data_IF_664578653534
#
_entry.id   IF_664578653534
#
_cell.length_a   1.000
_cell.length_b   1.000
_cell.length_c   1.000
_cell.angle_alpha   90.00
_cell.angle_beta   90.00
_cell.angle_gamma   90.00
#
_symmetry.space_group_name_H-M   'P 1'
#
loop_
_entity.id
_entity.type
_entity.pdbx_description
1 polymer ?
#
# COMPACT_ATOMS: atom_id res chain seq x y z
N UNK A 1 -38.18 -52.02 48.09
CA UNK A 1 -38.53 -53.67 47.87
C UNK A 1 -37.69 -53.93 46.46
N UNK A 2 -36.49 -55.09 46.64
CA UNK A 2 -36.08 -55.64 45.79
C UNK A 2 -36.76 -56.92 44.46
N UNK A 3 -36.33 -57.64 44.36
CA UNK A 3 -35.68 -57.61 42.73
C UNK A 3 -36.38 -58.35 41.25
N UNK A 4 -35.98 -58.35 40.26
CA UNK A 4 -36.21 -59.22 39.30
C UNK A 4 -34.75 -59.33 38.17
N UNK A 5 -34.10 -60.16 38.15
CA UNK A 5 -33.42 -60.69 37.72
C UNK A 5 -33.59 -61.83 36.95
N UNK A 6 -33.57 -61.88 34.79
CA UNK A 6 -33.48 -62.94 34.32
C UNK A 6 -32.41 -62.88 33.18
N UNK A 7 -31.56 -63.91 33.28
CA UNK A 7 -30.76 -64.45 32.05
C UNK A 7 -31.02 -65.35 31.13
N UNK A 8 -30.33 -65.44 30.21
CA UNK A 8 -30.13 -66.29 29.21
C UNK A 8 -30.95 -65.87 27.75
N UNK A 9 -30.06 -65.60 26.35
CA UNK A 9 -28.92 -67.09 25.72
C UNK A 9 -28.47 -66.64 25.00
N UNK A 10 -27.11 -67.35 24.91
CA UNK A 10 -25.83 -67.03 23.96
C UNK A 10 -26.45 -67.80 22.37
N UNK A 11 -26.46 -67.12 21.31
CA UNK A 11 -26.45 -67.88 20.15
C UNK A 11 -24.96 -67.15 19.09
N UNK A 12 -24.20 -67.98 19.24
CA UNK A 12 -22.88 -67.95 18.27
C UNK A 12 -23.63 -68.30 16.51
N UNK A 13 -23.35 -67.20 15.42
CA UNK A 13 -23.25 -67.57 14.28
C UNK A 13 -22.03 -67.16 13.91
N UNK A 14 -20.67 -68.14 13.66
CA UNK A 14 -19.94 -67.99 12.79
C UNK A 14 -20.10 -67.90 11.09
N UNK A 15 -20.25 -66.82 10.73
CA UNK A 15 -20.01 -66.22 9.43
C UNK A 15 -18.58 -65.52 8.94
N UNK A 16 -17.85 -66.48 8.15
CA UNK A 16 -16.84 -66.08 7.52
C UNK A 16 -15.98 -64.54 6.74
N UNK A 17 -15.07 -63.83 6.94
CA UNK A 17 -15.16 -63.22 6.60
C UNK A 17 -14.04 -62.93 5.13
N UNK A 18 -14.89 -62.84 4.41
CA UNK A 18 -13.91 -62.63 2.59
C UNK A 18 -12.99 -61.48 2.81
N UNK A 19 -12.10 -61.50 3.28
CA UNK A 19 -10.99 -60.37 3.19
C UNK A 19 -10.92 -59.49 1.62
N UNK A 20 -11.75 -59.53 1.06
CA UNK A 20 -11.23 -58.18 -0.23
C UNK A 20 -10.19 -57.31 0.34
N UNK A 21 -8.88 -57.26 0.53
CA UNK A 21 -7.47 -56.34 0.26
C UNK A 21 -7.97 -55.26 -0.99
N UNK A 22 -8.58 -54.14 -1.03
CA UNK A 22 -8.50 -53.43 -1.94
C UNK A 22 -7.18 -52.37 -1.08
N UNK A 23 -5.81 -52.55 -2.03
CA UNK A 23 -4.57 -51.99 -2.24
C UNK A 23 -5.38 -50.45 -2.82
N UNK A 24 -5.75 -49.73 -1.94
CA UNK A 24 -5.87 -48.37 -2.22
C UNK A 24 -4.66 -47.60 -2.19
N UNK A 25 -4.11 -47.55 -3.29
CA UNK A 25 -2.71 -47.06 -3.66
C UNK A 25 -3.33 -45.19 -3.60
N UNK A 26 -3.10 -45.16 -2.28
CA UNK A 26 -2.96 -43.12 -2.22
C UNK A 26 -1.81 -43.13 -3.30
N UNK A 27 -2.44 -42.52 -4.16
CA UNK A 27 -1.25 -41.21 -5.15
C UNK A 27 -1.50 -40.62 -4.13
N UNK A 28 -0.44 -40.04 -3.49
CA UNK A 28 0.69 -38.70 -2.79
C UNK A 28 0.29 -38.11 -4.08
N UNK A 29 -0.75 -37.63 -4.23
CA UNK A 29 0.00 -36.04 -4.76
C UNK A 29 0.37 -34.94 -4.27
N UNK A 30 1.84 -35.05 -4.58
CA UNK A 30 3.05 -34.28 -4.00
C UNK A 30 2.44 -32.47 -4.22
N UNK A 31 1.69 -32.12 -3.68
CA UNK A 31 1.66 -30.70 -3.88
C UNK A 31 3.02 -29.79 -4.28
N UNK A 32 3.36 -29.95 -5.47
CA UNK A 32 4.32 -29.17 -5.98
C UNK A 32 4.39 -28.00 -5.42
N UNK A 33 4.85 -27.54 -4.06
CA UNK A 33 4.79 -25.90 -4.33
C UNK A 33 4.59 -25.22 -5.16
N UNK A 34 3.98 -24.20 -5.58
CA UNK A 34 4.24 -23.47 -6.63
C UNK A 34 5.68 -23.11 -6.48
N UNK A 35 5.94 -23.04 -7.77
CA UNK A 35 7.17 -22.38 -8.41
C UNK A 35 7.05 -20.92 -8.14
N UNK A 36 8.13 -19.71 -7.88
CA UNK A 36 7.75 -18.53 -7.80
C UNK A 36 7.83 -18.01 -9.48
N UNK A 37 7.35 -16.80 -10.24
CA UNK A 37 7.49 -17.10 -11.32
C UNK A 37 8.79 -16.23 -12.12
N UNK A 38 9.24 -16.67 -12.99
CA UNK A 38 10.73 -16.12 -13.43
C UNK A 38 10.57 -14.32 -13.55
N UNK A 39 11.92 -14.03 -13.66
CA UNK A 39 11.96 -12.73 -14.37
C UNK A 39 11.16 -12.40 -15.57
N UNK A 40 11.34 -13.20 -16.55
CA UNK A 40 10.81 -12.99 -18.21
C UNK A 40 9.63 -13.21 -18.37
N UNK A 41 8.25 -14.40 -17.01
CA UNK A 41 6.93 -14.63 -17.10
C UNK A 41 6.50 -12.98 -16.10
N UNK A 42 6.89 -12.28 -15.28
CA UNK A 42 6.66 -11.46 -15.15
C UNK A 42 6.90 -10.23 -15.77
N UNK A 43 7.99 -10.31 -16.75
CA UNK A 43 8.24 -9.04 -17.99
C UNK A 43 7.13 -9.69 -18.53
N UNK A 44 6.81 -10.74 -19.02
CA UNK A 44 5.44 -10.55 -20.05
C UNK A 44 4.27 -10.46 -19.81
N UNK A 45 3.91 -10.63 -18.68
CA UNK A 45 2.56 -10.12 -17.84
C UNK A 45 2.65 -8.41 -17.59
N UNK A 46 3.65 -7.83 -17.29
CA UNK A 46 3.90 -6.18 -17.49
C UNK A 46 3.26 -6.06 -18.53
N UNK A 47 4.24 -6.62 -20.04
CA UNK A 47 4.39 -5.76 -21.00
C UNK A 47 2.65 -6.17 -21.46
N UNK A 48 2.11 -6.87 -21.61
CA UNK A 48 0.62 -7.27 -21.71
C UNK A 48 -0.44 -6.68 -21.16
N UNK A 49 0.43 -6.27 -19.67
CA UNK A 49 -0.91 -5.09 -18.80
C UNK A 49 -0.30 -3.62 -19.89
N UNK A 50 0.31 -3.24 -20.08
CA UNK A 50 1.02 -2.16 -20.66
C UNK A 50 0.33 -1.75 -21.85
N UNK A 51 0.32 -2.99 -22.30
CA UNK A 51 -0.13 -3.39 -24.50
C UNK A 51 -1.69 -3.00 -24.22
N UNK A 52 -2.47 -3.72 -23.31
CA UNK A 52 -3.72 -3.93 -22.83
C UNK A 52 -4.28 -2.79 -22.38
N UNK A 53 -3.43 -1.68 -22.06
CA UNK A 53 -4.46 -0.18 -21.03
C UNK A 53 -3.61 1.14 -21.56
N UNK A 54 -2.66 1.19 -22.44
CA UNK A 54 -2.21 2.13 -22.88
C UNK A 54 -2.84 3.37 -23.64
N UNK A 55 -3.76 2.77 -24.11
CA UNK A 55 -5.40 3.37 -25.06
C UNK A 55 -6.32 3.91 -23.78
N UNK A 56 -6.35 3.26 -22.87
CA UNK A 56 -7.52 3.41 -22.08
C UNK A 56 -7.48 5.20 -21.70
N UNK A 57 -8.04 5.85 -21.89
CA UNK A 57 -8.66 7.34 -21.52
C UNK A 57 -9.40 7.63 -20.64
N UNK A 58 -10.04 6.64 -19.84
CA UNK A 58 -10.90 7.18 -18.55
C UNK A 58 -10.16 8.37 -17.61
N UNK A 59 -11.02 8.43 -17.05
CA UNK A 59 -10.47 9.75 -16.19
C UNK A 59 -9.86 10.65 -16.23
N UNK A 60 -9.76 11.61 -15.73
CA UNK A 60 -8.93 12.60 -14.98
C UNK A 60 -7.64 13.67 -14.42
N UNK A 61 -7.17 13.98 -15.23
CA UNK A 61 -6.27 14.32 -14.07
C UNK A 61 -6.72 15.00 -12.84
N UNK A 62 -6.06 15.25 -11.88
CA UNK A 62 -5.98 16.20 -10.34
C UNK A 62 -6.09 17.38 -10.99
N UNK A 63 -7.20 18.10 -11.46
CA UNK A 63 -7.47 19.73 -11.39
C UNK A 63 -7.53 20.88 -10.37
N UNK A 64 -7.99 20.47 -9.73
CA UNK A 64 -7.43 21.52 -8.07
C UNK A 64 -6.10 21.15 -7.67
N UNK A 65 -5.45 21.22 -8.49
CA UNK A 65 -3.76 21.16 -7.99
C UNK A 65 -2.94 21.79 -9.32
N UNK A 66 -3.41 22.82 -9.88
CA UNK A 66 -2.64 23.66 -11.13
C UNK A 66 -1.34 23.03 -11.94
N UNK A 67 -0.94 22.45 -10.89
CA UNK A 67 0.55 22.25 -11.82
C UNK A 67 0.11 20.04 -11.95
N UNK A 68 -0.77 19.68 -11.27
CA UNK A 68 -0.89 18.26 -11.93
C UNK A 68 -2.12 18.50 -12.81
N UNK A 69 -3.00 19.30 -13.28
CA UNK A 69 -4.00 19.43 -14.07
C UNK A 69 -3.14 19.54 -15.69
N UNK A 70 -1.83 19.98 -15.97
CA UNK A 70 -1.03 20.49 -16.92
C UNK A 70 0.19 19.33 -17.18
N UNK A 71 -0.27 18.01 -16.58
CA UNK A 71 0.68 16.76 -16.83
C UNK A 71 0.25 16.18 -18.32
N UNK A 72 1.18 15.62 -18.75
CA UNK A 72 0.39 14.92 -19.99
C UNK A 72 -0.61 13.46 -19.86
N UNK A 73 -1.58 13.63 -19.76
CA UNK A 73 -2.76 12.30 -19.93
C UNK A 73 -1.97 10.83 -20.35
N UNK A 74 -1.36 10.95 -21.67
CA UNK A 74 -1.02 9.86 -21.60
C UNK A 74 0.30 9.41 -21.40
N UNK A 75 0.95 10.15 -20.67
CA UNK A 75 1.95 9.10 -19.69
C UNK A 75 1.75 8.07 -19.50
N UNK A 76 2.42 6.79 -18.95
CA UNK A 76 2.09 5.42 -18.65
C UNK A 76 3.54 4.54 -18.23
N UNK A 77 3.51 4.66 -17.29
CA UNK A 77 4.48 3.26 -16.79
C UNK A 77 4.22 2.49 -15.89
N UNK A 78 4.58 1.20 -15.78
CA UNK A 78 4.76 -0.03 -15.35
C UNK A 78 5.96 -0.36 -14.73
N UNK A 79 6.35 -0.44 -13.79
CA UNK A 79 7.30 -1.68 -13.05
C UNK A 79 7.32 -2.19 -11.78
N UNK A 80 7.56 -3.21 -11.71
CA UNK A 80 8.18 -4.37 -10.82
C UNK A 80 9.22 -4.62 -10.45
N UNK A 81 9.18 -4.70 -9.15
CA UNK A 81 10.87 -4.87 -8.45
C UNK A 81 10.91 -6.33 -7.54
N UNK A 82 11.18 -7.19 -7.49
CA UNK A 82 11.83 -8.27 -6.32
C UNK A 82 12.09 -7.84 -5.70
N UNK A 83 11.89 -8.51 -4.01
CA UNK A 83 13.09 -8.63 -2.72
C UNK A 83 14.33 -9.15 -3.24
N UNK A 84 14.67 -9.89 -4.25
CA UNK A 84 16.27 -9.71 -4.57
C UNK A 84 16.67 -8.94 -5.61
N UNK A 85 15.94 -7.59 -5.69
CA UNK A 85 16.61 -6.84 -6.75
C UNK A 85 16.60 -6.48 -8.36
N UNK A 86 15.70 -7.53 -8.58
CA UNK A 86 15.35 -7.68 -10.18
C UNK A 86 14.53 -6.77 -10.51
N UNK A 87 14.25 -6.22 -11.58
CA UNK A 87 13.65 -4.80 -12.05
C UNK A 87 12.80 -5.65 -13.49
N UNK A 88 11.58 -5.37 -13.83
CA UNK A 88 10.90 -5.38 -15.20
C UNK A 88 9.96 -4.10 -15.35
N UNK A 89 9.69 -3.71 -16.34
CA UNK A 89 9.31 -2.29 -16.98
C UNK A 89 8.37 -2.22 -18.11
N UNK A 90 7.56 -1.40 -17.82
CA UNK A 90 6.63 -1.23 -19.56
C UNK A 90 6.63 0.28 -19.66
N UNK A 91 6.79 0.97 -20.29
CA UNK A 91 5.90 2.15 -20.94
C UNK A 91 7.07 3.46 -20.05
N UNK A 92 6.61 4.42 -19.61
CA UNK A 92 7.29 5.75 -19.22
C UNK A 92 7.52 6.06 -17.99
N UNK A 93 8.79 4.77 -17.86
CA UNK A 93 9.12 4.14 -16.04
C UNK A 93 9.66 5.21 -15.66
N UNK A 94 10.87 5.99 -16.29
CA UNK A 94 11.25 7.48 -16.15
C UNK A 94 10.81 8.80 -15.54
N UNK A 95 9.82 9.10 -16.23
CA UNK A 95 9.52 10.33 -15.88
C UNK A 95 8.91 10.52 -14.56
N UNK A 96 9.31 11.83 -14.06
CA UNK A 96 9.47 12.26 -12.97
C UNK A 96 7.96 12.82 -12.49
N UNK A 97 7.12 12.34 -11.07
CA UNK A 97 5.80 12.58 -11.25
C UNK A 97 6.35 13.35 -9.76
N UNK A 98 5.15 13.94 -9.21
CA UNK A 98 4.70 13.88 -7.65
C UNK A 98 4.21 12.70 -6.73
N UNK A 99 4.71 12.69 -5.48
CA UNK A 99 4.80 11.27 -5.14
C UNK A 99 3.30 11.69 -4.85
N UNK A 100 2.95 12.81 -3.82
CA UNK A 100 1.42 12.75 -3.54
C UNK A 100 1.06 11.82 -1.82
N UNK A 101 -0.22 11.44 -1.99
CA UNK A 101 -0.38 11.00 -0.97
C UNK A 101 0.25 9.78 -0.78
N UNK A 102 1.45 9.04 -1.93
CA UNK A 102 2.35 8.05 -1.39
C UNK A 102 3.21 7.93 -0.53
N UNK A 103 3.48 9.11 -0.48
CA UNK A 103 4.41 9.54 0.94
C UNK A 103 4.09 9.23 2.35
N UNK A 104 2.61 9.33 2.58
CA UNK A 104 2.31 9.22 3.81
C UNK A 104 2.53 7.50 3.97
N UNK A 105 2.73 6.74 3.39
CA UNK A 105 3.43 5.52 3.96
C UNK A 105 4.41 5.76 4.46
N UNK A 106 5.52 6.45 3.74
CA UNK A 106 7.18 6.44 4.22
C UNK A 106 7.08 7.79 5.46
N UNK A 107 6.49 8.50 5.66
CA UNK A 107 6.12 9.32 6.74
C UNK A 107 5.60 8.50 8.27
N UNK A 108 4.41 7.95 7.55
CA UNK A 108 4.14 6.81 9.07
C UNK A 108 5.24 5.49 9.49
N UNK A 109 6.13 5.26 8.18
CA UNK A 109 6.88 4.47 9.17
C UNK A 109 8.33 5.06 9.72
N UNK A 110 8.30 6.05 8.98
CA UNK A 110 9.45 7.59 9.65
C UNK A 110 8.88 7.49 11.32
N UNK A 111 7.94 7.96 11.27
CA UNK A 111 7.63 7.96 12.26
C UNK A 111 7.38 7.10 13.63
N UNK A 112 6.94 5.65 13.17
CA UNK A 112 6.90 4.67 13.62
C UNK A 112 8.40 3.84 14.14
N UNK A 113 9.11 4.41 13.30
CA UNK A 113 10.85 3.95 13.63
C UNK A 113 11.43 5.01 15.15
N UNK A 114 10.58 6.31 14.84
CA UNK A 114 10.87 6.97 15.92
C UNK A 114 10.24 6.62 17.28
N UNK A 115 8.80 6.87 17.16
CA UNK A 115 8.05 6.14 18.71
C UNK A 115 7.87 4.57 18.78
N UNK A 116 7.85 4.22 17.81
CA UNK A 116 7.14 3.24 17.96
C UNK A 116 5.75 2.62 17.46
N UNK A 117 5.20 1.86 17.13
CA UNK A 117 3.69 1.72 16.49
C UNK A 117 2.56 1.51 16.83
N UNK A 118 2.65 1.42 18.25
CA UNK A 118 1.85 1.44 19.63
C UNK A 118 1.79 3.06 19.75
N UNK A 119 2.35 3.67 19.96
CA UNK A 119 2.81 5.51 20.13
C UNK A 119 2.06 6.13 18.54
N UNK A 120 2.56 5.90 17.97
CA UNK A 120 1.79 6.57 16.94
C UNK A 120 0.11 5.82 16.80
N UNK A 121 -0.07 4.73 16.47
CA UNK A 121 -1.67 4.23 17.07
C UNK A 121 -2.35 5.13 17.71
N UNK A 122 -2.13 5.15 18.98
CA UNK A 122 -2.94 6.08 19.85
C UNK A 122 -2.33 7.03 19.97
N UNK A 123 -2.25 7.48 19.18
CA UNK A 123 -2.37 9.58 18.60
C UNK A 123 -2.95 9.31 17.38
N UNK A 124 -3.27 8.87 16.44
CA UNK A 124 -3.58 9.10 15.27
C UNK A 124 -4.79 7.85 14.64
N UNK A 125 -4.58 6.74 15.74
CA UNK A 125 -5.47 5.64 15.10
C UNK A 125 -4.81 5.03 13.80
N UNK A 126 -5.92 3.91 13.12
CA UNK A 126 -5.81 3.75 12.04
C UNK A 126 -7.17 3.34 11.39
N UNK A 127 -8.31 3.68 12.18
CA UNK A 127 -9.83 3.73 11.19
C UNK A 127 -9.92 3.66 9.88
N UNK A 128 -10.63 3.38 8.89
CA UNK A 128 -10.71 3.75 7.51
C UNK A 128 -12.18 4.96 8.17
N UNK A 129 -11.99 6.06 7.66
CA UNK A 129 -13.39 6.87 7.89
C UNK A 129 -14.30 6.86 7.18
N UNK A 130 -14.65 6.14 6.04
CA UNK A 130 -15.89 5.96 5.01
C UNK A 130 -16.22 7.34 4.41
N UNK A 131 -15.45 8.25 4.22
CA UNK A 131 -15.60 9.81 3.90
C UNK A 131 -13.98 10.00 3.14
N UNK A 132 -14.45 11.47 2.29
CA UNK A 132 -13.27 11.29 1.00
C UNK A 132 -11.62 12.24 2.14
N UNK A 133 -10.98 11.84 1.92
CA UNK A 133 -9.38 11.77 2.53
C UNK A 133 -9.54 13.17 3.07
N UNK A 134 -9.66 14.42 2.41
CA UNK A 134 -10.22 15.46 3.37
C UNK A 134 -11.49 16.27 3.56
N UNK A 135 -12.11 15.19 4.24
CA UNK A 135 -12.90 15.67 5.31
C UNK A 135 -13.10 16.56 6.57
N UNK A 136 -13.43 17.09 6.58
CA UNK A 136 -13.69 18.11 8.13
C UNK A 136 -14.56 17.34 8.91
N UNK A 137 -15.55 17.23 8.42
CA UNK A 137 -16.64 16.07 8.95
C UNK A 137 -16.39 14.71 9.52
N UNK A 138 -15.41 14.42 8.78
CA UNK A 138 -14.70 13.07 9.64
C UNK A 138 -14.03 13.55 10.76
N UNK A 139 -13.09 14.01 10.92
CA UNK A 139 -12.50 14.69 11.79
C UNK A 139 -12.86 15.08 12.97
N UNK A 140 -14.07 16.12 12.72
CA UNK A 140 -15.15 16.60 13.58
C UNK A 140 -16.11 14.85 14.21
N UNK A 141 -16.11 14.40 13.81
CA UNK A 141 -17.52 12.90 14.44
C UNK A 141 -16.80 12.05 14.74
N UNK A 142 -15.16 11.64 14.20
CA UNK A 142 -14.18 10.28 14.73
C UNK A 142 -13.66 10.38 16.06
N UNK A 143 -14.01 9.61 16.75
CA UNK A 143 -13.52 9.65 18.12
C UNK A 143 -11.60 10.15 18.54
N UNK A 144 -11.39 9.67 17.47
CA UNK A 144 -9.60 9.75 17.61
C UNK A 144 -9.30 11.20 17.10
N UNK A 145 -10.73 11.65 16.19
CA UNK A 145 -10.28 13.14 15.45
C UNK A 145 -9.12 13.54 14.31
N UNK A 146 -9.04 11.99 13.91
CA UNK A 146 -7.39 12.41 12.84
C UNK A 146 -7.76 11.13 11.97
N UNK A 147 -8.93 10.12 11.85
CA UNK A 147 -9.13 8.80 11.47
C UNK A 147 -8.04 7.99 11.36
N UNK A 148 -7.26 7.98 10.00
CA UNK A 148 -5.66 6.85 9.78
C UNK A 148 -5.10 7.96 9.20
N UNK A 149 -3.76 7.79 9.20
CA UNK A 149 -2.55 8.09 8.91
C UNK A 149 -2.35 8.38 7.03
N UNK A 150 -3.37 7.87 6.57
CA UNK A 150 -3.66 8.00 5.16
C UNK A 150 -4.80 9.11 4.54
N UNK A 151 -5.65 9.81 5.16
CA UNK A 151 -6.70 10.76 5.06
C UNK A 151 -5.34 11.80 5.70
N UNK A 152 -5.82 13.45 5.35
CA UNK A 152 -4.67 14.62 5.20
C UNK A 152 -4.63 14.82 6.44
N UNK A 153 -5.90 14.78 7.16
CA UNK A 153 -5.60 15.09 9.03
C UNK A 153 -4.88 14.19 9.34
N UNK A 154 -4.52 12.79 9.74
CA UNK A 154 -3.98 11.72 9.68
C UNK A 154 -2.58 11.46 9.68
N UNK A 155 -2.77 12.32 8.42
CA UNK A 155 -1.12 12.34 7.62
C UNK A 155 -0.58 13.88 8.53
N UNK A 156 -1.16 14.44 8.15
CA UNK A 156 -0.21 16.21 8.87
C UNK A 156 -0.34 16.03 10.09
N UNK A 157 -1.18 14.76 10.82
CA UNK A 157 -0.56 14.98 12.30
C UNK A 157 0.49 13.89 12.99
N UNK A 158 0.73 13.15 11.70
CA UNK A 158 1.90 12.20 11.68
C UNK A 158 3.34 12.71 11.25
N UNK A 159 2.92 14.30 10.47
CA UNK A 159 4.20 15.02 10.06
C UNK A 159 4.62 15.26 11.32
N UNK A 160 3.21 15.91 12.14
CA UNK A 160 3.99 16.52 13.89
C UNK A 160 4.74 16.01 14.45
N UNK A 161 4.66 14.39 14.65
CA UNK A 161 5.11 13.80 15.43
C UNK A 161 6.93 13.94 15.32
N UNK A 162 7.22 13.48 14.18
CA UNK A 162 8.64 13.44 13.45
C UNK A 162 9.56 14.41 14.33
N UNK A 163 10.16 13.65 15.11
CA UNK A 163 11.34 14.39 15.81
C UNK A 163 12.37 15.55 15.08
N UNK A 164 12.73 16.79 15.31
CA UNK A 164 13.63 17.16 14.70
C UNK A 164 13.97 18.98 15.08
N UNK A 165 14.97 18.89 15.16
CA UNK A 165 15.46 20.21 16.19
C UNK A 165 14.61 21.84 15.56
N UNK A 166 14.25 21.55 14.03
CA UNK A 166 13.71 22.67 13.37
C UNK A 166 13.27 22.22 12.16
N UNK A 167 12.02 22.87 11.84
CA UNK A 167 11.33 22.70 10.24
C UNK A 167 12.35 21.99 8.74
N UNK A 168 13.64 22.97 8.83
CA UNK A 168 14.88 22.08 7.79
C UNK A 168 15.00 21.38 8.10
N UNK A 169 15.28 20.47 9.47
CA UNK A 169 16.23 19.60 9.87
C UNK A 169 15.16 18.94 9.65
N UNK A 170 13.45 18.78 9.72
CA UNK A 170 12.90 17.97 10.05
C UNK A 170 12.21 17.40 8.06
N UNK A 171 12.24 18.70 7.44
CA UNK A 171 12.12 18.03 5.97
C UNK A 171 13.30 17.70 5.90
N UNK A 172 14.54 17.78 6.00
CA UNK A 172 15.50 17.10 5.71
C UNK A 172 16.08 15.58 5.70
N UNK A 173 15.16 15.04 7.16
CA UNK A 173 15.01 14.19 7.39
C UNK A 173 14.07 13.00 6.83
N UNK A 174 12.73 13.98 6.72
CA UNK A 174 11.55 13.22 5.84
C UNK A 174 12.34 12.95 4.36
N UNK A 175 12.92 14.18 3.89
CA UNK A 175 13.84 13.77 2.37
C UNK A 175 14.64 12.64 2.16
N UNK A 176 15.89 12.73 3.18
CA UNK A 176 16.69 11.60 3.36
C UNK A 176 16.45 10.10 3.43
N UNK A 177 15.29 10.48 4.64
CA UNK A 177 14.09 8.66 4.77
C UNK A 177 13.48 8.25 3.36
N UNK A 178 12.78 9.16 2.27
CA UNK A 178 12.58 8.74 1.67
C UNK A 178 13.54 8.33 0.27
N UNK A 179 14.64 9.14 -0.01
CA UNK A 179 15.91 8.94 -0.56
C UNK A 179 16.57 7.17 -0.34
N UNK A 180 16.99 6.86 0.70
CA UNK A 180 16.62 5.69 1.53
C UNK A 180 16.47 4.57 0.65
N UNK A 181 15.04 4.64 1.15
CA UNK A 181 13.67 4.28 0.60
C UNK A 181 13.61 3.51 -0.60
N UNK A 182 14.08 4.68 -1.70
CA UNK A 182 13.84 4.98 -3.49
C UNK A 182 15.06 4.13 -3.56
N UNK A 183 15.96 3.91 -2.64
CA UNK A 183 17.75 3.88 -3.59
C UNK A 183 18.45 4.76 -4.35
N UNK A 184 17.51 5.89 -4.29
CA UNK A 184 18.37 6.96 -5.14
C UNK A 184 17.74 8.49 -4.57
N UNK A 185 18.83 9.66 -4.90
CA UNK A 185 18.15 10.75 -4.02
C UNK A 185 17.15 11.56 -5.17
N UNK A 186 16.49 11.73 -3.68
CA UNK A 186 15.01 12.17 -4.23
C UNK A 186 15.36 13.97 -4.05
N UNK A 187 14.07 14.45 -5.21
CA UNK A 187 14.04 15.80 -4.73
C UNK A 187 12.80 16.29 -4.65
N UNK A 188 12.43 17.73 -4.26
CA UNK A 188 11.15 18.52 -4.19
C UNK A 188 11.29 19.01 -5.40
N UNK A 189 9.88 18.75 -5.92
CA UNK A 189 9.52 19.49 -7.54
C UNK A 189 8.64 20.45 -7.08
N UNK A 190 9.55 21.56 -7.29
CA UNK A 190 9.31 23.23 -6.91
C UNK A 190 8.03 24.02 -7.34
N UNK A 191 7.67 23.37 -8.62
CA UNK A 191 6.48 23.97 -9.03
C UNK A 191 5.15 23.19 -8.56
N UNK A 192 5.47 22.23 -8.36
CA UNK A 192 4.46 21.19 -7.66
C UNK A 192 4.04 22.01 -6.25
N UNK A 193 5.04 21.65 -5.54
CA UNK A 193 5.26 22.63 -3.76
C UNK A 193 4.46 23.75 -3.79
N UNK A 194 4.83 24.70 -4.84
CA UNK A 194 4.08 26.33 -5.27
C UNK A 194 3.10 26.40 -5.44
N UNK A 195 2.45 25.56 -6.09
CA UNK A 195 0.92 24.87 -6.83
C UNK A 195 0.30 24.63 -5.84
N UNK A 196 0.51 23.17 -4.93
CA UNK A 196 0.13 22.57 -3.92
C UNK A 196 0.31 23.89 -2.73
N UNK A 197 1.06 24.75 -2.14
CA UNK A 197 0.96 25.45 -1.08
C UNK A 197 0.27 27.01 -1.01
N UNK A 198 -0.46 27.19 -2.46
CA UNK A 198 -1.05 28.59 -2.62
C UNK A 198 -2.50 27.40 -2.78
N UNK A 199 -2.77 26.63 -2.53
CA UNK A 199 -4.30 26.18 -2.99
C UNK A 199 -4.54 24.93 -1.94
N UNK A 200 -3.61 25.34 -0.83
CA UNK A 200 -4.00 23.80 0.22
C UNK A 200 -4.49 24.56 1.88
N UNK A 201 -6.09 25.44 1.04
CA UNK A 201 -6.52 25.93 1.99
C UNK A 201 -7.59 24.88 3.03
N UNK A 202 -7.74 23.76 2.49
CA UNK A 202 -8.42 23.04 3.58
C UNK A 202 -7.30 22.43 4.31
N UNK A 203 -5.96 21.56 3.67
CA UNK A 203 -5.68 21.15 4.77
C UNK A 203 -4.81 22.44 5.96
N UNK A 204 -4.88 23.74 6.02
CA UNK A 204 -4.84 24.74 7.09
C UNK A 204 -5.89 24.46 7.99
N UNK A 205 -6.91 24.40 7.21
CA UNK A 205 -8.37 24.20 7.81
C UNK A 205 -8.07 22.96 8.91
N UNK A 206 -7.81 21.71 8.42
CA UNK A 206 -7.72 20.06 8.88
C UNK A 206 -6.44 20.73 10.43
N UNK A 207 -5.59 21.30 10.15
CA UNK A 207 -4.36 21.52 10.86
C UNK A 207 -5.24 22.71 12.23
N UNK A 208 -6.06 23.40 11.83
CA UNK A 208 -6.39 24.42 12.91
C UNK A 208 -7.28 23.72 13.85
N UNK A 209 -8.23 22.25 13.37
CA UNK A 209 -8.88 21.09 13.55
C UNK A 209 -8.09 20.75 14.61
N UNK A 210 -7.41 19.97 14.23
CA UNK A 210 -6.66 18.85 14.59
C UNK A 210 -5.71 20.13 16.26
N UNK A 211 -5.80 20.86 16.08
CA UNK A 211 -5.10 21.70 17.25
C UNK A 211 -6.14 22.25 18.16
N UNK A 212 -7.29 22.23 18.15
CA UNK A 212 -8.83 22.46 18.85
C UNK A 212 -8.80 21.16 19.73
N UNK A 213 -8.59 19.90 18.58
CA UNK A 213 -8.74 18.41 19.58
C UNK A 213 -7.25 18.29 19.83
N UNK A 214 -6.09 18.93 20.20
CA UNK A 214 -5.17 18.77 20.74
C UNK A 214 -4.09 17.53 20.10
N UNK A 215 -4.34 16.78 18.57
CA UNK A 215 -4.40 16.01 18.15
C UNK A 215 -3.63 16.24 16.54
N UNK A 216 -3.05 17.38 16.98
CA UNK A 216 -1.50 18.14 16.55
C UNK A 216 -0.49 18.19 17.45
N UNK A 217 0.94 17.76 17.18
CA UNK A 217 2.06 17.79 18.58
C UNK A 217 3.14 18.77 18.14
N UNK A 218 3.13 19.46 17.15
CA UNK A 218 4.23 20.36 16.60
C UNK A 218 3.26 22.00 16.21
N UNK A 219 3.59 23.02 15.35
CA UNK A 219 3.13 24.26 14.72
C UNK A 219 3.02 23.39 13.77
N UNK A 220 1.38 23.62 14.01
CA UNK A 220 -0.27 23.48 12.91
C UNK A 220 0.51 23.82 11.36
N UNK A 221 1.02 25.38 11.14
CA UNK A 221 1.45 25.75 10.02
C UNK A 221 2.78 25.14 9.21
N UNK A 222 3.64 24.73 10.43
CA UNK A 222 5.14 24.30 10.07
C UNK A 222 4.58 22.79 9.33
N UNK A 223 3.52 21.76 9.87
CA UNK A 223 3.50 20.39 9.87
C UNK A 223 2.40 20.61 8.09
N UNK A 224 1.77 21.73 7.99
CA UNK A 224 1.18 21.86 6.60
C UNK A 224 2.34 21.53 5.64
N UNK A 225 3.17 22.88 6.13
CA UNK A 225 3.94 23.21 5.33
C UNK A 225 4.62 21.88 4.53
N UNK A 226 5.56 21.29 5.80
CA UNK A 226 6.12 19.83 5.91
C UNK A 226 5.47 18.84 4.67
N UNK A 227 3.91 18.72 5.21
CA UNK A 227 2.91 17.78 4.44
C UNK A 227 3.31 18.40 3.20
N UNK A 228 2.95 19.13 2.78
CA UNK A 228 2.72 20.00 1.09
C UNK A 228 4.21 19.30 0.91
N UNK A 229 5.52 19.85 1.12
CA UNK A 229 6.68 19.21 0.91
C UNK A 229 6.59 18.04 0.30
N UNK A 230 6.65 16.86 1.20
CA UNK A 230 6.14 15.64 1.16
C UNK A 230 5.61 14.89 0.24
N UNK A 231 4.50 15.77 0.06
CA UNK A 231 3.46 15.75 -1.61
C UNK A 231 4.26 15.48 -2.86
N UNK A 232 4.94 16.45 -2.75
CA UNK A 232 5.77 17.39 -3.98
C UNK A 232 7.04 16.52 -4.09
N UNK A 233 7.70 15.66 -3.28
CA UNK A 233 8.54 15.32 -3.72
C UNK A 233 8.76 14.45 -5.13
N UNK A 234 9.31 14.73 -5.91
CA UNK A 234 9.41 13.95 -7.46
C UNK A 234 10.16 11.98 -6.98
N UNK A 235 9.56 11.48 -7.68
CA UNK A 235 9.55 9.90 -7.97
C UNK A 235 9.26 9.60 -9.57
N UNK A 236 9.88 8.09 -9.77
CA UNK A 236 9.44 8.40 -11.15
C UNK A 236 8.98 6.74 -10.75
N UNK A 237 8.85 5.67 -11.66
CA UNK A 237 8.05 4.48 -11.00
C UNK A 237 8.93 3.34 -10.74
N UNK A 238 9.82 3.72 -11.14
CA UNK A 238 11.05 2.92 -11.11
C UNK A 238 11.47 3.31 -9.45
N UNK A 239 11.56 4.03 -8.81
CA UNK A 239 11.94 4.63 -7.17
C UNK A 239 10.91 4.08 -6.52
N UNK A 240 9.36 4.55 -7.06
CA UNK A 240 8.35 3.96 -6.46
C UNK A 240 8.28 2.40 -6.08
N UNK A 241 8.68 1.72 -7.58
CA UNK A 241 8.29 0.61 -6.89
C UNK A 241 9.39 -0.06 -6.56
N UNK A 242 11.23 0.89 -6.19
CA UNK A 242 11.66 0.35 -5.05
C UNK A 242 10.86 0.45 -3.68
N UNK A 243 10.77 1.97 -3.10
CA UNK A 243 10.00 1.77 -2.22
C UNK A 243 9.28 0.92 -1.72
N UNK A 244 7.86 0.71 -2.89
CA UNK A 244 7.32 -0.83 -2.30
C UNK A 244 8.25 -2.16 -1.93
N UNK A 245 9.28 -2.22 -2.83
CA UNK A 245 9.97 -3.49 -2.71
C UNK A 245 10.30 -3.64 -1.44
N UNK A 246 10.60 -2.20 -0.67
CA UNK A 246 11.93 -2.27 0.56
C UNK A 246 10.77 -2.47 1.37
N UNK A 247 9.42 -2.00 1.83
CA UNK A 247 8.22 -2.88 1.74
C UNK A 247 8.11 -4.38 2.08
N UNK A 248 7.94 -4.66 0.98
CA UNK A 248 7.41 -6.22 0.77
C UNK A 248 8.90 -7.00 1.11
N UNK A 249 10.25 -6.11 1.51
CA UNK A 249 11.47 -6.63 2.07
C UNK A 249 11.43 -6.61 3.19
N UNK A 250 10.49 -6.22 4.23
CA UNK A 250 10.72 -6.61 5.52
C UNK A 250 11.35 -5.32 6.05
N UNK A 251 11.31 -3.88 5.13
CA UNK A 251 11.78 -2.37 5.42
C UNK A 251 13.12 -2.42 4.69
N UNK A 252 14.23 -3.45 4.36
CA UNK A 252 15.67 -3.61 3.49
C UNK A 252 15.15 -3.02 2.08
N UNK A 253 15.41 -2.04 1.84
CA UNK A 253 16.06 -1.69 0.35
C UNK A 253 16.38 -2.87 -0.63
N UNK A 254 16.12 -3.00 -1.51
CA UNK A 254 16.37 -4.21 -2.42
C UNK A 254 17.83 -4.28 -2.72
N UNK A 255 18.25 -2.69 -3.58
CA UNK A 255 18.96 -2.72 -4.41
C UNK A 255 20.19 -2.24 -3.67
N UNK A 256 19.84 -1.40 -2.52
CA UNK A 256 21.22 -0.98 -1.52
C UNK A 256 21.55 -1.78 -0.08
N UNK A 257 20.08 -2.57 -0.15
CA UNK A 257 20.79 -3.68 1.07
C UNK A 257 20.71 -3.04 2.48
N UNK A 258 20.68 -1.31 2.46
CA UNK A 258 20.51 -0.96 3.66
C UNK A 258 19.00 -1.08 4.28
N UNK A 259 18.73 -1.51 5.72
CA UNK A 259 17.22 -1.45 6.34
C UNK A 259 17.13 0.15 6.54
N UNK A 260 15.84 0.60 6.09
CA UNK A 260 15.58 1.63 6.16
C UNK A 260 14.72 1.99 7.18
N UNK A 261 13.47 0.52 7.15
CA UNK A 261 12.33 0.89 7.76
C UNK A 261 12.36 -0.48 9.14
N UNK A 262 12.67 -0.08 10.10
CA UNK A 262 12.62 -0.95 10.95
C UNK A 262 11.52 -2.42 10.74
N UNK A 263 11.80 -3.79 10.62
CA UNK A 263 11.26 -4.66 10.44
C UNK A 263 9.78 -4.88 11.29
N UNK A 264 10.01 -5.00 12.39
CA UNK A 264 8.85 -4.85 13.47
C UNK A 264 7.43 -4.07 13.04
N UNK A 265 8.11 -2.61 12.00
CA UNK A 265 6.87 -2.19 11.43
C UNK A 265 6.07 -2.17 10.09
N UNK A 266 6.51 -3.14 9.91
CA UNK A 266 6.18 -3.71 8.39
C UNK A 266 4.84 -3.71 8.29
N UNK A 267 4.30 -5.04 9.19
CA UNK A 267 3.41 -5.47 9.44
C UNK A 267 2.24 -4.14 9.28
N UNK A 268 2.47 -3.57 10.25
CA UNK A 268 1.10 -2.17 11.03
C UNK A 268 0.95 -1.26 9.35
N UNK A 269 2.30 -1.11 8.89
CA UNK A 269 2.01 -0.19 7.60
C UNK A 269 1.21 -0.73 7.10
N UNK A 270 1.40 -2.43 6.14
CA UNK A 270 0.78 -3.12 5.73
C UNK A 270 -0.34 -3.06 5.71
N UNK A 271 -0.97 -3.33 6.68
CA UNK A 271 -2.18 -3.22 7.21
C UNK A 271 -3.06 -1.91 7.22
N UNK A 272 -2.27 -0.78 7.35
CA UNK A 272 -3.19 0.52 6.78
C UNK A 272 -3.42 0.57 5.61
N UNK A 273 -2.10 0.08 4.56
CA UNK A 273 -2.30 0.21 3.59
C UNK A 273 -3.89 -0.77 2.87
N UNK A 274 -3.42 -1.44 3.40
CA UNK A 274 -4.52 -2.82 2.86
C UNK A 274 -6.49 -2.00 3.51
N UNK A 275 -6.38 -1.60 4.54
CA UNK A 275 -7.69 -0.66 5.42
C UNK A 275 -7.51 0.80 4.27
N UNK A 276 -6.84 1.60 3.80
CA UNK A 276 -7.00 3.16 3.57
C UNK A 276 -6.24 3.55 2.30
N UNK A 277 -5.33 2.71 1.96
CA UNK A 277 -4.40 2.86 0.98
C UNK A 277 -4.86 3.35 -0.17
N UNK A 278 -6.38 3.12 -0.84
CA UNK A 278 -6.92 3.52 -1.88
C UNK A 278 -8.08 4.64 -1.20
N UNK A 279 -8.15 5.56 -0.56
CA UNK A 279 -9.55 6.53 -0.06
C UNK A 279 -10.24 5.27 0.72
N UNK A 280 -11.65 5.90 -0.50
CA UNK A 280 -12.88 5.47 0.17
C UNK A 280 -13.18 4.24 -1.06
N UNK A 281 -12.39 3.96 -1.60
CA UNK A 281 -11.67 2.80 -2.71
C UNK A 281 -11.49 1.69 -2.23
N UNK A 282 -10.78 1.71 -0.84
CA UNK A 282 -9.77 0.44 -0.37
C UNK A 282 -10.46 -0.49 -0.47
N UNK A 283 -12.00 -0.52 0.00
CA UNK A 283 -12.90 -1.68 0.15
C UNK A 283 -13.05 -2.91 -1.10
N UNK A 284 -12.95 -2.12 -2.69
CA UNK A 284 -13.32 -2.28 -3.49
C UNK A 284 -11.95 -3.12 -4.38
N UNK A 285 -10.74 -2.15 -3.69
CA UNK A 285 -9.46 -2.37 -4.48
C UNK A 285 -9.20 -3.81 -3.91
N UNK A 286 -9.48 -4.14 -1.98
CA UNK A 286 -9.17 -5.34 -1.20
C UNK A 286 -10.02 -6.20 -1.83
N UNK A 287 -10.95 -6.46 -2.16
CA UNK A 287 -12.15 -7.28 -2.80
C UNK A 287 -11.56 -7.73 -4.52
N UNK A 288 -11.12 -6.68 -5.09
CA UNK A 288 -10.57 -7.15 -6.55
C UNK A 288 -9.22 -7.55 -6.92
N UNK A 289 -8.39 -7.02 -5.49
CA UNK A 289 -6.88 -6.77 -6.01
C UNK A 289 -6.28 -7.70 -4.97
N UNK A 290 -6.80 -7.24 -3.80
CA UNK A 290 -5.99 -8.08 -2.09
C UNK A 290 -4.91 -7.82 -2.32
N UNK A 291 -4.09 -6.61 -2.71
CA UNK A 291 -2.90 -5.92 -2.15
C UNK A 291 -2.81 -4.96 -1.45
N UNK A 292 -1.66 -4.53 -0.37
CA UNK A 292 -1.43 -3.67 0.61
C UNK A 292 -1.09 -2.67 -0.81
N UNK A 293 -1.96 -1.52 -0.64
CA UNK A 293 -1.66 -0.54 -1.98
C UNK A 293 -1.24 1.13 -1.25
N UNK A 294 -0.86 1.95 -2.07
CA UNK A 294 -1.31 3.19 -1.88
C UNK A 294 -0.78 3.98 -2.95
N UNK A 295 -2.23 4.89 -3.36
CA UNK A 295 -2.43 6.34 -4.07
C UNK A 295 -2.16 7.31 -3.55
N UNK A 296 -1.74 7.62 -5.14
CA UNK A 296 -1.33 9.30 -5.10
C UNK A 296 -2.19 10.14 -6.27
N UNK A 297 -2.90 11.27 -5.86
CA UNK A 297 -3.18 12.46 -6.87
C UNK A 297 -2.65 12.79 -7.95
N UNK A 298 -1.18 12.31 -8.02
CA UNK A 298 -0.50 12.76 -8.98
C UNK A 298 -0.36 11.43 -9.96
N UNK A 299 -1.10 9.90 -10.10
CA UNK A 299 -1.31 9.80 -11.22
C UNK A 299 -0.62 8.21 -10.59
N UNK A 300 -0.02 7.98 -9.42
CA UNK A 300 0.81 6.86 -8.78
C UNK A 300 -0.04 6.06 -8.21
N UNK A 301 0.12 4.90 -8.65
CA UNK A 301 -0.25 3.40 -7.25
C UNK A 301 0.95 2.48 -7.05
N UNK A 302 1.32 2.24 -5.79
CA UNK A 302 2.43 0.79 -5.53
C UNK A 302 1.30 0.34 -4.67
N UNK A 303 1.84 -0.95 -5.21
CA UNK A 303 1.28 -2.28 -4.86
C UNK A 303 1.88 -3.10 -4.17
N UNK A 304 2.52 -3.68 -3.14
CA UNK A 304 3.04 -4.54 -2.01
C UNK A 304 2.64 -5.83 -2.01
N UNK A 305 3.57 -6.96 -2.47
CA UNK A 305 3.08 -8.53 -2.27
C UNK A 305 4.28 -8.38 -1.29
N UNK A 306 3.93 -8.82 -0.18
CA UNK A 306 4.70 -9.05 1.08
C UNK A 306 5.81 -10.40 0.52
N UNK A 307 7.13 -10.24 0.98
CA UNK A 307 8.04 -11.04 1.24
C UNK A 307 8.41 -11.66 -0.60
N UNK A 308 7.64 -10.66 -1.57
CA UNK A 308 7.96 -11.29 -2.69
C UNK A 308 8.82 -9.78 -3.69
N UNK A 309 7.79 -8.84 -3.60
CA UNK A 309 8.39 -7.43 -4.58
C UNK A 309 7.43 -6.33 -4.25
N UNK A 310 7.42 -5.25 -5.27
CA UNK A 310 6.31 -4.45 -4.94
C UNK A 310 5.92 -4.00 -7.03
N UNK A 311 5.10 -3.37 -7.19
CA UNK A 311 4.33 -3.33 -8.55
C UNK A 311 4.03 -1.78 -8.52
N UNK A 312 4.50 -1.02 -9.10
CA UNK A 312 4.55 0.75 -9.20
C UNK A 312 4.01 1.55 -10.55
N UNK A 313 3.10 1.79 -10.45
CA UNK A 313 2.51 2.30 -12.10
C UNK A 313 1.84 3.60 -11.70
N UNK A 314 2.45 4.24 -12.56
CA UNK A 314 2.25 5.85 -13.35
C UNK A 314 0.98 6.31 -14.44
N UNK A 315 0.09 6.85 -14.49
CA UNK A 315 -0.86 7.10 -15.53
C UNK A 315 -1.13 8.48 -14.67
N UNK A 316 -1.73 9.69 -14.82
CA UNK A 316 -2.39 10.67 -14.31
C UNK A 316 -3.44 10.92 -14.54
N UNK A 317 -4.57 10.28 -15.43
CA UNK A 317 -6.00 10.38 -15.15
C UNK A 317 -6.41 9.62 -13.75
N UNK A 318 -7.49 10.09 -13.26
CA UNK A 318 -7.98 9.31 -11.90
C UNK A 318 -9.49 9.40 -11.91
N UNK A 319 -9.71 8.61 -11.07
CA UNK A 319 -10.95 7.84 -10.91
C UNK A 319 -11.68 9.04 -10.11
N UNK A 320 -12.71 9.26 -9.77
CA UNK A 320 -13.96 10.16 -8.55
C UNK A 320 -13.10 10.15 -7.51
N UNK A 321 -12.58 9.28 -6.71
CA UNK A 321 -12.18 9.16 -5.64
C UNK A 321 -10.54 9.42 -5.54
N UNK A 322 -9.97 9.65 -6.89
CA UNK A 322 -8.67 10.02 -6.71
C UNK A 322 -7.87 9.09 -6.84
N UNK A 323 -7.92 8.19 -7.70
CA UNK A 323 -7.16 7.01 -7.85
C UNK A 323 -6.92 6.82 -9.23
N UNK A 324 -5.77 6.44 -9.87
CA UNK A 324 -5.41 6.20 -11.24
C UNK A 324 -6.11 5.23 -11.70
N UNK A 325 -6.62 5.40 -12.73
CA UNK A 325 -7.41 4.44 -13.48
C UNK A 325 -6.94 3.62 -14.20
N UNK A 326 -5.99 3.59 -14.83
CA UNK A 326 -5.00 2.84 -15.71
C UNK A 326 -4.28 2.31 -15.08
N UNK A 327 -3.62 2.50 -13.38
CA UNK A 327 -2.58 1.98 -12.68
C UNK A 327 -3.69 1.03 -11.62
N UNK A 328 -4.87 1.37 -11.56
CA UNK A 328 -5.80 0.20 -10.85
C UNK A 328 -6.26 -0.67 -11.55
N UNK A 329 -6.62 -0.68 -13.05
CA UNK A 329 -6.79 -1.93 -14.30
C UNK A 329 -5.74 -2.50 -14.46
N UNK A 330 -4.12 -2.28 -14.39
CA UNK A 330 -2.99 -2.76 -14.54
C UNK A 330 -2.21 -3.30 -13.49
N UNK A 331 -2.47 -3.33 -12.43
CA UNK A 331 -2.32 -3.79 -11.20
C UNK A 331 -3.07 -4.92 -11.00
N UNK A 332 -4.53 -4.89 -10.90
CA UNK A 332 -5.55 -6.12 -10.77
C UNK A 332 -4.88 -7.19 -11.81
N UNK A 333 -4.65 -6.77 -13.25
CA UNK A 333 -4.56 -7.19 -14.55
C UNK A 333 -3.09 -8.18 -14.28
N UNK A 334 -2.10 -7.61 -13.35
CA UNK A 334 -0.57 -8.34 -13.03
C UNK A 334 -1.03 -9.36 -11.42
N UNK A 335 -1.87 -8.55 -10.78
CA UNK A 335 -2.00 -9.77 -9.51
C UNK A 335 -3.15 -11.04 -9.88
N UNK A 336 -3.86 -10.63 -10.91
CA UNK A 336 -4.48 -12.05 -11.34
C UNK A 336 -3.63 -12.96 -12.26
N UNK A 337 -2.73 -12.76 -12.88
CA UNK A 337 -2.26 -13.19 -13.72
C UNK A 337 -1.07 -14.24 -13.15
N UNK A 338 -0.83 -13.75 -12.35
CA UNK A 338 0.42 -13.50 -10.97
C UNK A 338 0.28 -14.57 -9.87
N UNK A 339 -1.50 -14.43 -9.83
CA UNK A 339 -1.93 -15.43 -8.50
C UNK A 339 -1.59 -14.43 -7.13
N UNK A 340 -1.36 -13.65 -7.41
CA UNK A 340 -0.74 -12.54 -5.78
C UNK A 340 -1.60 -12.30 -5.41
N UNK A 341 -3.24 -12.35 -5.05
CA UNK A 341 -3.81 -12.00 -4.24
C UNK A 341 -3.73 -12.64 -3.01
N UNK A 342 -3.05 -11.55 -1.98
CA UNK A 342 -3.37 -12.27 -0.71
C UNK A 342 -4.59 -13.14 0.29
N UNK A 343 -5.62 -12.83 -0.58
CA UNK A 343 -6.82 -13.39 0.31
C UNK A 343 -7.17 -14.65 -0.43
N UNK A 344 -6.21 -14.79 -1.73
CA UNK A 344 -6.59 -16.19 -2.20
C UNK A 344 -5.96 -17.74 -1.77
N UNK A 345 -6.72 -18.69 -1.51
CA UNK A 345 -6.05 -20.30 -0.92
C UNK A 345 -4.83 -20.29 -1.82
N UNK A 346 -4.53 -19.92 -3.13
CA UNK A 346 -3.35 -20.03 -3.70
C UNK A 346 -2.39 -19.04 -3.53
N UNK A 347 -2.40 -17.97 -3.03
CA UNK A 347 -1.88 -16.64 -3.59
C UNK A 347 -0.59 -17.60 -3.01
N UNK A 348 0.01 -18.28 -2.12
CA UNK A 348 1.52 -18.71 -1.64
C UNK A 348 2.05 -19.61 -3.04
N UNK A 349 1.52 -19.43 -4.10
CA UNK A 349 2.40 -20.24 -4.90
C UNK A 349 2.02 -19.62 -6.53
N UNK A 350 2.17 -19.83 -7.42
CA UNK A 350 1.48 -19.59 -8.60
C UNK A 350 0.88 -20.62 -9.61
N UNK A 351 0.22 -20.82 -10.03
CA UNK A 351 -0.37 -22.06 -10.64
C UNK A 351 0.53 -22.37 -11.62
#
# INVERSE_FOLDING_TARGET
MKPGSLKRNLALVVAGILTCASSVLAQTATERSPVAPTREQVQAVVTQAYEKFKNDNEGKNADYIPALAQVDSKLFGIVAVSTDGQVVTAGDVDHAFSIQSISKVFSLALAMDELGADQVFSKIGSEPTGRPFNSVEAVAGMPSHTGNPFVNAGAIATVSLIQAPNADAKWQKILDFYSKAAGEKLSLLQDVYKSEAATNTGNRALAALLLKYERIYADPLQSVDIYTKQCSVGVTAKELAVMGATLANNGRNPLTREQVIKAENVPEILATMTMAGLYDGSGGWAWHVGLPAKSGVGGGIVAVVPGKGAIAVFAPPLDEAGNSVKAQKSIAYVANELGINLFSPHSVGLK
#
